data_IF_671876023792
#
_entry.id   IF_671876023792
#
_cell.length_a   1.000
_cell.length_b   1.000
_cell.length_c   1.000
_cell.angle_alpha   90.00
_cell.angle_beta   90.00
_cell.angle_gamma   90.00
#
_symmetry.space_group_name_H-M   'P 1'
#
loop_
_entity.id
_entity.type
_entity.pdbx_description
1 polymer ?
#
# COMPACT_ATOMS: atom_id res chain seq x y z
N UNK A 1 11.72 -9.65 -18.12
CA UNK A 1 11.87 -9.82 -16.63
C UNK A 1 12.19 -8.60 -15.88
N UNK A 2 11.30 -8.68 -14.81
CA UNK A 2 11.24 -7.65 -14.05
C UNK A 2 12.22 -8.41 -13.29
N UNK A 3 13.70 -7.88 -13.39
CA UNK A 3 14.61 -9.09 -12.34
C UNK A 3 15.02 -8.10 -10.05
N UNK A 4 13.90 -7.18 -10.04
CA UNK A 4 14.08 -7.06 -8.89
C UNK A 4 12.86 -7.42 -8.05
N UNK A 5 13.55 -8.36 -6.94
CA UNK A 5 12.65 -8.77 -6.15
C UNK A 5 12.29 -7.50 -4.54
N UNK A 6 11.21 -6.98 -4.13
CA UNK A 6 10.96 -6.36 -3.30
C UNK A 6 10.22 -6.89 -2.07
N UNK A 7 10.76 -7.24 -0.97
CA UNK A 7 10.21 -7.31 0.46
C UNK A 7 11.06 -6.90 1.67
N UNK A 8 9.94 -7.41 2.97
CA UNK A 8 10.26 -6.13 4.09
C UNK A 8 9.69 -5.49 4.08
N UNK A 9 9.40 -4.39 3.54
CA UNK A 9 9.07 -2.64 3.43
C UNK A 9 8.27 -2.73 4.68
N UNK A 10 8.52 -1.39 5.41
CA UNK A 10 7.66 -1.13 6.37
C UNK A 10 7.06 0.71 6.26
N UNK A 11 5.94 0.68 5.69
CA UNK A 11 5.23 2.14 6.01
C UNK A 11 4.62 2.08 6.96
N UNK A 12 4.87 3.41 8.10
CA UNK A 12 4.69 3.56 9.49
C UNK A 12 4.58 4.69 9.41
N UNK A 13 3.64 5.16 10.34
CA UNK A 13 3.14 6.39 10.66
C UNK A 13 3.22 7.72 9.46
N UNK A 14 2.06 6.98 8.46
CA UNK A 14 2.09 8.29 7.39
C UNK A 14 0.59 9.14 7.50
N UNK A 15 0.50 10.04 7.77
CA UNK A 15 -0.49 11.08 7.37
C UNK A 15 -0.63 12.14 6.47
N UNK A 16 -1.57 12.28 5.67
CA UNK A 16 -1.45 13.62 4.49
C UNK A 16 -2.79 13.67 3.60
N UNK A 17 -2.51 14.05 2.49
CA UNK A 17 -3.32 13.92 1.81
C UNK A 17 -2.90 14.01 -0.07
N UNK A 18 -3.26 13.04 -1.03
CA UNK A 18 -3.14 12.86 -1.98
C UNK A 18 -3.27 13.67 -3.14
N UNK A 19 -2.84 14.10 -3.80
CA UNK A 19 -3.12 14.59 -5.37
C UNK A 19 -3.86 13.75 -5.95
N UNK A 20 -4.10 12.87 -5.98
CA UNK A 20 -4.85 12.14 -6.96
C UNK A 20 -5.54 10.98 -6.12
N UNK A 21 -6.84 10.38 -6.58
CA UNK A 21 -7.78 9.38 -5.62
C UNK A 21 -7.73 8.26 -4.95
N UNK A 22 -6.31 7.74 -5.95
CA UNK A 22 -5.55 6.62 -5.22
C UNK A 22 -4.25 6.92 -4.95
N UNK A 23 -4.09 7.03 -3.58
CA UNK A 23 -2.95 7.36 -2.95
C UNK A 23 -2.10 5.86 -2.49
N UNK A 24 -2.52 5.06 -2.58
CA UNK A 24 -1.38 3.77 -2.06
C UNK A 24 -1.81 2.77 -3.48
N UNK A 25 -0.18 2.90 -4.06
CA UNK A 25 -0.59 1.59 -5.09
C UNK A 25 0.67 1.31 -5.47
N UNK A 26 0.29 0.03 -5.25
CA UNK A 26 1.63 -1.44 -4.85
C UNK A 26 1.00 -2.37 -6.30
N UNK A 27 1.99 -1.99 -7.17
CA UNK A 27 2.15 -2.34 -8.82
C UNK A 27 3.09 -3.41 -8.85
N UNK A 28 2.91 -4.74 -8.39
CA UNK A 28 4.45 -5.59 -8.65
C UNK A 28 4.16 -6.70 -9.64
N UNK A 29 5.07 -7.25 -10.05
CA UNK A 29 5.20 -8.05 -11.50
C UNK A 29 4.76 -9.46 -11.10
N UNK A 30 4.28 -9.75 -11.67
CA UNK A 30 3.30 -11.29 -11.43
C UNK A 30 4.53 -12.55 -11.43
N UNK A 31 5.87 -11.96 -12.36
CA UNK A 31 7.35 -13.08 -11.59
C UNK A 31 7.86 -12.76 -11.02
N UNK A 32 7.54 -11.60 -9.96
CA UNK A 32 8.50 -11.40 -8.62
C UNK A 32 7.28 -10.52 -7.69
N UNK A 33 6.54 -11.22 -7.48
CA UNK A 33 5.33 -10.65 -6.47
C UNK A 33 6.14 -9.83 -5.11
N UNK A 34 5.30 -8.92 -4.50
CA UNK A 34 6.03 -8.04 -3.35
C UNK A 34 5.45 -8.76 -1.96
N UNK A 35 6.57 -8.99 -1.32
CA UNK A 35 6.06 -9.82 0.10
C UNK A 35 6.60 -9.19 1.15
N UNK A 36 5.87 -9.57 2.73
CA UNK A 36 5.88 -8.78 3.24
C UNK A 36 5.93 -7.33 3.76
N UNK A 37 5.11 -6.74 2.61
CA UNK A 37 4.55 -4.88 3.24
C UNK A 37 3.87 -4.76 4.29
N UNK A 38 4.22 -4.28 5.04
CA UNK A 38 3.46 -3.58 6.23
C UNK A 38 3.54 -2.12 6.28
N UNK A 39 1.62 -1.95 6.53
CA UNK A 39 1.15 -0.82 6.42
C UNK A 39 0.69 -0.81 7.66
N UNK A 40 1.27 0.23 8.60
CA UNK A 40 0.99 0.79 10.59
C UNK A 40 0.58 2.18 10.09
N UNK A 41 -0.51 2.49 11.06
CA UNK A 41 -0.90 3.94 11.08
C UNK A 41 -0.47 4.92 10.00
N UNK A 42 -1.13 4.33 8.80
CA UNK A 42 -0.94 4.84 7.70
C UNK A 42 -2.72 5.67 7.40
N UNK A 43 -2.38 7.21 7.16
CA UNK A 43 -3.63 7.91 7.14
C UNK A 43 -3.49 8.76 5.50
N UNK A 44 -3.73 8.80 4.60
CA UNK A 44 -4.04 9.09 3.71
C UNK A 44 -5.36 9.59 2.61
N UNK A 45 -5.80 11.07 2.66
CA UNK A 45 -7.37 11.48 2.23
C UNK A 45 -6.76 12.38 1.05
N UNK A 46 -7.84 11.76 -0.32
CA UNK A 46 -8.85 12.49 -1.41
C UNK A 46 -9.50 13.86 -0.94
N UNK A 47 -9.29 15.26 -1.45
CA UNK A 47 -10.58 16.14 -1.21
C UNK A 47 -10.93 16.04 -0.03
N UNK A 48 -10.57 15.72 1.49
CA UNK A 48 -11.29 15.27 2.59
C UNK A 48 -12.23 14.14 2.62
N UNK A 49 -11.95 13.14 1.39
CA UNK A 49 -12.44 12.09 1.63
C UNK A 49 -11.74 10.43 1.95
N UNK A 50 -11.89 9.68 2.00
CA UNK A 50 -11.07 8.30 1.77
C UNK A 50 -10.43 8.35 0.73
N UNK A 51 -9.20 8.29 0.51
CA UNK A 51 -8.38 7.60 -0.58
C UNK A 51 -8.66 6.12 -0.94
N UNK A 52 -8.08 6.23 -2.44
CA UNK A 52 -8.39 4.55 -2.69
C UNK A 52 -6.72 4.08 -2.67
N UNK A 53 -6.83 2.35 -2.10
CA UNK A 53 -5.76 1.61 -2.38
C UNK A 53 -5.52 0.73 -3.45
N UNK A 54 -4.70 0.49 -3.97
CA UNK A 54 -4.72 -0.47 -5.49
C UNK A 54 -3.21 -1.42 -5.15
N UNK A 55 -3.65 -2.95 -5.36
CA UNK A 55 -2.72 -3.77 -5.04
C UNK A 55 -2.38 -4.68 -5.92
N UNK A 56 -1.35 -5.11 -6.85
CA UNK A 56 -1.35 -6.18 -7.79
C UNK A 56 -0.06 -6.95 -7.28
N UNK A 57 -0.05 -8.32 -7.68
CA UNK A 57 1.51 -9.16 -6.86
C UNK A 57 1.74 -8.26 -5.85
N UNK A 58 1.32 -7.98 -4.64
CA UNK A 58 1.44 -7.55 -3.67
C UNK A 58 0.50 -8.25 -2.31
N UNK A 59 1.73 -9.22 -1.68
CA UNK A 59 0.86 -9.51 -0.38
C UNK A 59 1.48 -8.82 1.06
N UNK A 60 0.77 -9.02 1.73
CA UNK A 60 1.62 -8.06 3.34
C UNK A 60 0.34 -7.92 4.16
N UNK A 61 0.60 -6.94 5.18
CA UNK A 61 -0.46 -6.80 6.57
C UNK A 61 -0.70 -5.54 6.26
N UNK A 62 -2.14 -5.36 7.34
CA UNK A 62 -1.93 -3.76 7.65
C UNK A 62 -2.26 -4.18 9.46
N UNK A 63 -2.20 -2.91 10.12
CA UNK A 63 -2.47 -2.82 11.73
C UNK A 63 -2.16 -1.29 12.15
N UNK A 64 -2.82 -1.29 12.89
CA UNK A 64 -3.66 0.05 13.63
C UNK A 64 -4.54 0.72 12.59
N UNK A 65 -4.36 2.00 12.52
CA UNK A 65 -5.48 3.13 11.79
C UNK A 65 -4.76 2.88 10.47
N UNK A 66 -5.58 2.55 9.79
CA UNK A 66 -5.16 2.18 7.73
C UNK A 66 -6.17 2.70 7.53
N UNK A 67 -6.05 4.06 6.50
CA UNK A 67 -6.82 4.98 5.92
C UNK A 67 -6.03 5.47 4.76
N UNK A 68 -6.30 5.18 3.23
CA UNK A 68 -7.40 3.91 2.92
C UNK A 68 -7.47 2.48 3.26
N UNK A 69 -8.73 1.89 3.12
CA UNK A 69 -8.69 0.81 3.35
C UNK A 69 -7.57 -0.17 2.55
N UNK A 70 -6.67 -1.36 3.44
CA UNK A 70 -5.78 -2.01 2.42
C UNK A 70 -6.02 -2.74 1.63
N UNK A 71 -5.69 -2.74 0.34
CA UNK A 71 -5.52 -3.55 -0.41
C UNK A 71 -4.66 -4.97 -0.33
N UNK A 72 -3.86 -4.91 0.52
CA UNK A 72 -2.85 -6.15 0.56
C UNK A 72 -3.44 -7.54 1.44
N UNK A 73 -3.50 -8.34 0.04
CA UNK A 73 -3.55 -9.70 0.36
C UNK A 73 -2.85 -10.43 1.56
N UNK A 74 -3.55 -11.73 2.47
CA UNK A 74 -2.23 -12.27 3.12
C UNK A 74 -1.98 -13.35 1.91
#
# INVERSE_FOLDING_TARGET
ISGVKISDVHYTDITGTSATRVAVNFDCSSKNPCKDITLKNVKLTYRNQPAHATCINADGSSSGFVEPASCLSR
#
